data_IF_455628678416
#
_entry.id   IF_455628678416
#
_cell.length_a   1.000
_cell.length_b   1.000
_cell.length_c   1.000
_cell.angle_alpha   90.00
_cell.angle_beta   90.00
_cell.angle_gamma   90.00
#
_symmetry.space_group_name_H-M   'P 1'
#
loop_
_entity.id
_entity.type
_entity.pdbx_description
1 polymer ?
#
# COMPACT_ATOMS: atom_id res chain seq x y z
N UNK A 1 44.43 -23.65 -42.44
CA UNK A 1 43.85 -23.90 -41.03
C UNK A 1 44.23 -22.68 -40.02
N UNK A 2 43.17 -22.89 -39.30
CA UNK A 2 43.88 -21.45 -38.27
C UNK A 2 44.29 -22.34 -37.08
N UNK A 3 44.82 -21.57 -36.02
CA UNK A 3 46.20 -22.33 -35.11
C UNK A 3 44.49 -22.90 -34.08
N UNK A 4 44.82 -24.02 -33.59
CA UNK A 4 43.78 -24.30 -32.12
C UNK A 4 43.96 -23.47 -31.39
N UNK A 5 45.07 -22.97 -31.03
CA UNK A 5 45.20 -22.16 -29.51
C UNK A 5 45.32 -20.49 -30.17
N UNK A 6 45.04 -20.24 -31.00
CA UNK A 6 43.95 -19.14 -31.38
C UNK A 6 43.08 -18.70 -31.31
N UNK A 7 42.38 -19.94 -31.41
CA UNK A 7 40.66 -20.26 -31.82
C UNK A 7 40.04 -20.53 -30.17
N UNK A 8 40.98 -21.17 -29.63
CA UNK A 8 40.67 -21.17 -28.05
C UNK A 8 40.97 -19.80 -27.59
N UNK A 9 41.22 -18.99 -27.60
CA UNK A 9 41.70 -17.67 -27.23
C UNK A 9 40.66 -16.46 -27.55
N UNK A 10 40.17 -16.66 -28.99
CA UNK A 10 39.31 -15.88 -29.14
C UNK A 10 38.05 -16.29 -28.73
N UNK A 11 37.79 -17.98 -28.62
CA UNK A 11 36.51 -17.99 -28.22
C UNK A 11 36.20 -17.84 -26.41
N UNK A 12 37.59 -17.89 -25.81
CA UNK A 12 37.49 -17.10 -24.84
C UNK A 12 37.21 -15.63 -24.18
N UNK A 13 37.59 -15.27 -25.37
CA UNK A 13 37.55 -13.95 -25.09
C UNK A 13 35.90 -13.20 -25.76
N UNK A 14 35.43 -14.01 -26.28
CA UNK A 14 34.11 -14.29 -26.59
C UNK A 14 33.65 -14.50 -25.34
N UNK A 15 33.37 -15.58 -24.73
CA UNK A 15 32.62 -16.11 -24.08
C UNK A 15 32.89 -14.81 -22.50
N UNK A 16 33.77 -14.88 -22.54
CA UNK A 16 34.05 -13.34 -21.36
C UNK A 16 32.85 -12.13 -21.38
N UNK A 17 32.93 -11.66 -22.71
CA UNK A 17 32.43 -10.52 -23.32
C UNK A 17 30.61 -11.29 -23.19
N UNK A 18 30.40 -11.98 -23.45
CA UNK A 18 29.36 -12.64 -23.26
C UNK A 18 28.70 -12.74 -22.31
N UNK A 19 29.62 -13.17 -21.13
CA UNK A 19 29.38 -13.31 -19.63
C UNK A 19 28.55 -11.90 -18.76
N UNK A 20 29.69 -10.55 -19.58
CA UNK A 20 29.99 -9.67 -18.89
C UNK A 20 28.24 -8.97 -19.44
N UNK A 21 27.90 -9.07 -20.23
CA UNK A 21 26.92 -8.98 -21.50
C UNK A 21 25.79 -9.57 -20.33
N UNK A 22 25.38 -10.77 -20.27
CA UNK A 22 24.44 -11.48 -19.28
C UNK A 22 24.15 -10.77 -18.08
N UNK A 23 25.45 -10.44 -17.39
CA UNK A 23 25.21 -9.68 -15.64
C UNK A 23 24.77 -8.74 -16.31
N UNK A 24 25.13 -7.32 -16.62
CA UNK A 24 24.34 -6.26 -17.79
C UNK A 24 22.69 -6.48 -17.74
N UNK A 25 22.32 -7.58 -18.48
CA UNK A 25 21.07 -7.95 -18.93
C UNK A 25 20.87 -8.48 -17.21
N UNK A 26 20.84 -9.32 -16.97
CA UNK A 26 20.31 -9.86 -15.30
C UNK A 26 20.10 -8.15 -14.39
N UNK A 27 21.12 -7.60 -14.41
CA UNK A 27 21.34 -6.21 -13.47
C UNK A 27 19.85 -5.49 -13.93
N UNK A 28 19.59 -4.99 -15.34
CA UNK A 28 18.79 -4.54 -15.97
C UNK A 28 17.37 -5.07 -15.24
N UNK A 29 17.16 -6.22 -15.94
CA UNK A 29 15.76 -6.78 -15.46
C UNK A 29 15.80 -7.06 -13.80
N UNK A 30 16.27 -7.60 -12.87
CA UNK A 30 16.51 -6.61 -11.32
C UNK A 30 15.47 -5.26 -10.99
N UNK A 31 16.52 -4.43 -11.75
CA UNK A 31 15.66 -3.04 -11.89
C UNK A 31 14.92 -2.86 -12.24
N UNK A 32 14.24 -3.31 -13.29
CA UNK A 32 13.13 -3.15 -14.23
C UNK A 32 11.39 -3.93 -12.76
N UNK A 33 12.46 -5.25 -12.66
CA UNK A 33 11.55 -5.97 -12.20
C UNK A 33 11.04 -5.42 -10.26
N UNK A 34 12.13 -4.77 -9.83
CA UNK A 34 11.52 -3.99 -8.61
C UNK A 34 10.70 -2.32 -9.20
N UNK A 35 11.24 -2.25 -10.23
CA UNK A 35 9.97 -0.78 -10.25
C UNK A 35 8.75 -0.95 -10.90
N UNK A 36 8.37 -2.59 -11.30
CA UNK A 36 7.54 -3.19 -11.78
C UNK A 36 6.43 -3.69 -10.28
N UNK A 37 7.13 -3.76 -9.38
CA UNK A 37 6.84 -4.11 -7.99
C UNK A 37 6.18 -3.06 -7.32
N UNK A 38 7.65 -2.26 -7.09
CA UNK A 38 6.79 -0.79 -6.67
C UNK A 38 5.76 0.04 -7.28
N UNK A 39 5.54 -0.18 -8.65
CA UNK A 39 4.34 1.03 -9.01
C UNK A 39 2.83 -0.15 -8.76
N UNK A 40 2.74 -1.51 -8.44
CA UNK A 40 1.99 -2.81 -8.57
C UNK A 40 1.26 -2.56 -6.88
N UNK A 41 2.43 -1.69 -6.11
CA UNK A 41 2.40 -1.34 -4.73
C UNK A 41 1.41 -0.09 -4.67
N UNK A 42 2.02 0.43 -5.23
CA UNK A 42 0.72 1.91 -5.63
C UNK A 42 0.07 1.78 -5.50
N UNK A 43 -0.46 0.97 -6.72
CA UNK A 43 -1.65 0.89 -7.61
C UNK A 43 -2.61 0.14 -6.78
N UNK A 44 -2.08 -0.94 -5.83
CA UNK A 44 -2.87 -1.50 -4.38
C UNK A 44 -3.17 -0.74 -3.95
N UNK A 45 -2.48 0.28 -3.64
CA UNK A 45 -2.62 1.51 -2.13
C UNK A 45 -4.16 2.57 -2.60
N UNK A 46 -3.64 2.59 -3.94
CA UNK A 46 -4.72 3.80 -4.43
C UNK A 46 -6.06 3.37 -4.90
N UNK A 47 -6.10 1.65 -5.14
CA UNK A 47 -7.43 1.03 -5.05
C UNK A 47 -7.95 0.55 -3.83
N UNK A 48 -6.76 0.17 -2.87
CA UNK A 48 -7.63 0.30 -1.74
C UNK A 48 -7.90 1.42 -0.82
N UNK A 49 -7.70 2.17 -1.06
CA UNK A 49 -8.11 3.90 -0.76
C UNK A 49 -9.77 4.25 -1.66
N UNK A 50 -9.41 4.37 -2.96
CA UNK A 50 -10.35 4.45 -3.48
C UNK A 50 -11.72 3.27 -3.39
N UNK A 51 -11.55 2.22 -3.58
CA UNK A 51 -12.56 0.99 -3.12
C UNK A 51 -13.15 0.73 -1.68
N UNK A 52 -14.53 1.35 -1.45
CA UNK A 52 -15.07 0.57 0.13
C UNK A 52 -15.03 -0.96 0.40
N UNK A 53 -14.45 -1.07 1.52
CA UNK A 53 -15.28 -2.71 2.40
C UNK A 53 -16.18 -3.19 1.69
N UNK A 54 -16.10 -4.37 1.34
CA UNK A 54 -17.31 -4.91 1.31
C UNK A 54 -18.58 -4.87 2.62
N UNK A 55 -19.65 -5.35 2.13
CA UNK A 55 -20.87 -4.84 3.42
C UNK A 55 -20.87 -6.04 4.44
N UNK A 56 -20.42 -6.91 4.38
CA UNK A 56 -20.21 -7.70 4.87
C UNK A 56 -18.91 -7.80 6.44
N UNK A 57 -17.86 -6.77 5.87
CA UNK A 57 -16.92 -6.42 6.55
C UNK A 57 -17.14 -5.74 7.86
N UNK A 58 -16.27 -6.09 9.23
CA UNK A 58 -16.27 -5.46 10.27
C UNK A 58 -16.39 -4.17 10.01
N UNK A 59 -17.31 -3.63 11.24
CA UNK A 59 -17.84 -2.02 11.51
C UNK A 59 -16.36 -1.01 11.43
N UNK A 60 -15.29 -1.98 12.38
CA UNK A 60 -14.16 -1.17 12.57
C UNK A 60 -13.09 -0.46 10.91
N UNK A 61 -13.34 -1.25 10.56
CA UNK A 61 -12.94 -1.34 8.65
C UNK A 61 -13.11 -0.18 8.05
N UNK A 62 -15.14 -0.54 8.07
CA UNK A 62 -15.55 0.84 7.31
C UNK A 62 -15.55 2.04 7.89
N UNK A 63 -15.38 2.21 9.39
CA UNK A 63 -14.46 3.24 9.99
C UNK A 63 -13.12 3.86 9.21
N UNK A 64 -12.20 3.01 10.22
CA UNK A 64 -10.87 3.10 8.89
C UNK A 64 -10.78 3.47 7.78
N UNK A 65 -11.46 2.97 6.66
CA UNK A 65 -11.68 3.32 5.43
C UNK A 65 -12.32 4.56 5.21
N UNK A 66 -13.04 5.51 6.33
CA UNK A 66 -13.57 6.51 6.00
C UNK A 66 -12.59 7.60 6.49
N UNK A 67 -11.79 7.61 7.81
CA UNK A 67 -11.17 8.19 7.68
C UNK A 67 -9.72 8.50 6.90
N UNK A 68 -9.51 7.30 6.42
CA UNK A 68 -8.45 6.73 5.29
C UNK A 68 -9.07 8.06 4.11
N UNK A 69 -10.13 7.64 3.46
CA UNK A 69 -10.63 8.75 2.61
C UNK A 69 -10.66 10.13 2.59
N UNK A 70 -10.85 10.51 4.14
CA UNK A 70 -10.54 11.77 4.27
C UNK A 70 -9.28 12.51 5.26
N UNK A 71 -8.47 11.72 5.04
CA UNK A 71 -6.82 11.74 5.51
C UNK A 71 -6.72 13.13 6.02
N UNK A 72 -7.15 14.52 5.16
CA UNK A 72 -6.65 16.13 5.46
C UNK A 72 -7.56 16.71 6.69
N UNK A 73 -8.39 15.82 6.88
CA UNK A 73 -9.28 16.55 7.92
C UNK A 73 -9.53 15.41 8.53
N UNK A 74 -10.15 15.95 9.76
CA UNK A 74 -10.58 15.13 11.18
C UNK A 74 -12.19 14.78 11.14
N UNK A 75 -12.48 14.41 11.14
CA UNK A 75 -14.53 13.68 11.41
C UNK A 75 -14.86 13.35 13.20
N UNK A 76 -15.98 13.65 12.90
CA UNK A 76 -16.51 13.54 14.72
C UNK A 76 -17.38 11.74 14.40
N UNK A 77 -17.40 11.71 15.21
CA UNK A 77 -18.54 10.39 15.96
C UNK A 77 -19.71 10.35 14.74
N UNK A 78 -20.12 11.57 15.06
CA UNK A 78 -21.89 11.90 13.71
C UNK A 78 -21.42 12.02 12.32
N UNK A 79 -20.26 12.81 11.99
CA UNK A 79 -19.78 12.59 10.54
C UNK A 79 -19.35 11.56 10.21
N UNK A 80 -18.93 10.80 11.13
CA UNK A 80 -18.67 9.34 10.20
C UNK A 80 -20.24 8.31 10.36
N UNK A 81 -20.99 8.54 10.93
CA UNK A 81 -22.07 7.96 11.20
C UNK A 81 -22.84 8.20 9.97
N UNK A 82 -22.67 9.53 9.70
CA UNK A 82 -23.84 9.98 8.39
C UNK A 82 -22.87 9.33 7.00
N UNK A 83 -21.62 9.28 7.05
CA UNK A 83 -21.18 8.49 6.21
C UNK A 83 -21.53 7.69 5.78
N UNK A 84 -21.80 6.61 6.64
CA UNK A 84 -22.12 5.04 7.47
C UNK A 84 -23.49 4.97 6.32
N UNK A 85 -24.56 5.92 6.65
CA UNK A 85 -25.96 5.95 6.57
C UNK A 85 -26.35 5.79 8.24
N UNK A 86 -25.44 5.32 9.33
CA UNK A 86 -26.11 5.06 10.53
C UNK A 86 -26.33 6.39 10.98
N UNK A 87 -28.02 6.61 11.31
CA UNK A 87 -28.55 7.46 12.34
C UNK A 87 -29.20 7.55 13.40
N UNK A 88 -29.11 6.05 13.50
CA UNK A 88 -30.02 6.15 14.88
C UNK A 88 -29.23 6.11 16.19
N UNK A 89 -29.49 6.64 17.23
CA UNK A 89 -29.09 6.71 18.18
C UNK A 89 -27.90 5.50 19.00
N UNK A 90 -28.87 4.18 18.86
CA UNK A 90 -27.73 2.93 19.30
C UNK A 90 -26.83 2.69 18.01
N UNK A 91 -26.96 3.30 17.08
CA UNK A 91 -25.50 3.28 16.10
C UNK A 91 -24.28 4.19 16.43
N UNK A 92 -24.80 5.27 16.91
CA UNK A 92 -23.93 6.45 16.64
C UNK A 92 -22.99 5.77 18.37
N UNK A 93 -23.78 5.70 19.32
CA UNK A 93 -22.82 5.03 20.52
C UNK A 93 -22.51 4.08 20.09
N UNK A 94 -21.91 2.49 18.82
CA UNK A 94 -21.71 1.53 18.69
C UNK A 94 -20.59 2.35 17.98
N UNK A 95 -20.40 3.52 16.72
CA UNK A 95 -18.98 4.09 16.69
C UNK A 95 -18.36 4.79 17.36
N UNK A 96 -19.28 5.34 18.55
CA UNK A 96 -18.22 6.54 19.43
C UNK A 96 -17.19 5.15 20.53
N UNK A 97 -17.93 3.76 20.50
CA UNK A 97 -17.16 2.87 21.14
C UNK A 97 -15.98 2.40 20.14
N UNK A 98 -16.08 2.14 18.78
CA UNK A 98 -15.60 1.75 17.81
C UNK A 98 -14.17 2.46 17.89
N UNK A 99 -14.17 4.06 17.63
CA UNK A 99 -13.65 4.84 17.78
C UNK A 99 -12.90 4.51 18.35
N UNK A 100 -13.03 5.30 19.94
CA UNK A 100 -12.59 5.03 21.40
C UNK A 100 -11.27 3.84 21.23
N UNK A 101 -11.88 2.58 21.07
CA UNK A 101 -11.03 1.31 20.72
C UNK A 101 -9.81 1.45 20.16
N UNK A 102 -10.47 1.83 18.14
CA UNK A 102 -9.37 2.14 17.87
C UNK A 102 -8.13 2.97 17.84
N UNK A 103 -8.78 3.80 18.48
CA UNK A 103 -7.52 5.15 19.17
C UNK A 103 -7.04 4.40 20.53
N UNK A 104 -7.21 3.69 20.95
CA UNK A 104 -6.65 3.10 22.03
C UNK A 104 -5.51 2.17 22.00
N UNK A 105 -5.90 0.74 20.70
CA UNK A 105 -5.03 0.44 19.70
C UNK A 105 -3.89 0.79 18.68
N UNK A 106 -3.76 2.55 18.67
CA UNK A 106 -2.76 3.01 17.97
C UNK A 106 -3.28 2.97 16.00
N UNK A 107 -4.84 2.58 15.96
CA UNK A 107 -5.30 2.74 14.51
C UNK A 107 -5.51 4.38 14.37
N UNK A 108 -6.15 4.70 15.18
CA UNK A 108 -6.18 6.52 14.52
C UNK A 108 -5.92 7.65 15.40
N UNK A 109 -6.18 8.51 15.15
CA UNK A 109 -5.36 9.50 16.25
C UNK A 109 -6.83 10.55 16.93
N UNK A 110 -6.12 11.13 17.92
CA UNK A 110 -8.03 12.21 18.37
C UNK A 110 -7.17 13.64 18.52
N UNK A 111 -7.33 14.47 17.70
CA UNK A 111 -6.61 15.67 16.93
C UNK A 111 -7.57 16.64 18.15
N UNK A 112 -8.73 16.72 18.45
CA UNK A 112 -9.49 17.53 18.83
C UNK A 112 -10.25 17.08 19.58
N UNK A 113 -11.39 17.83 20.59
CA UNK A 113 -12.49 17.09 21.51
C UNK A 113 -13.59 16.22 20.42
N UNK A 114 -13.46 15.52 20.93
CA UNK A 114 -14.27 14.45 19.73
C UNK A 114 -14.51 14.78 18.06
N UNK A 115 -13.03 14.90 17.84
CA UNK A 115 -12.85 14.56 16.26
C UNK A 115 -11.60 13.85 16.22
N UNK A 116 -11.39 12.34 15.03
CA UNK A 116 -10.55 11.30 14.86
C UNK A 116 -10.17 11.86 13.94
N UNK A 117 -8.80 11.16 13.19
CA UNK A 117 -8.38 11.26 11.87
C UNK A 117 -7.40 9.80 12.16
N UNK A 118 -7.87 9.46 10.90
CA UNK A 118 -6.72 8.26 10.37
C UNK A 118 -4.73 8.69 10.46
N UNK A 119 -4.00 7.90 11.39
CA UNK A 119 -2.47 7.62 11.07
C UNK A 119 -1.87 8.14 9.52
N UNK A 120 -1.30 9.59 9.19
CA UNK A 120 -0.40 9.66 8.44
C UNK A 120 0.37 8.36 8.19
N UNK A 121 0.59 7.72 6.96
CA UNK A 121 1.50 6.73 6.56
C UNK A 121 2.57 7.56 6.28
#
# INVERSE_FOLDING_TARGET
MGDPVQTVIDDSDQLQKLRARLAEVDAERAQIHAQITACMQRIAAVVNRAVPPAPHTPLKHHILWILRSNAASSLSPTDVAERLGMTRRAQLENIRVHLSRMRANGWIKRVGHGRYQAHAE
#
